data_IF_209773793939
#
_entry.id   IF_209773793939
#
_cell.length_a   1.000
_cell.length_b   1.000
_cell.length_c   1.000
_cell.angle_alpha   90.00
_cell.angle_beta   90.00
_cell.angle_gamma   90.00
#
_symmetry.space_group_name_H-M   'P 1'
#
loop_
_entity.id
_entity.type
_entity.pdbx_description
1 polymer ?
#
# COMPACT_ATOMS: atom_id res chain seq x y z
N UNK A 1 -16.81 -1.43 45.07
CA UNK A 1 -16.49 -2.12 44.19
C UNK A 1 -16.22 -1.68 42.71
N UNK A 2 -15.49 -1.07 42.18
CA UNK A 2 -15.13 -0.54 40.96
C UNK A 2 -15.06 -1.52 40.08
N UNK A 3 -15.40 -1.84 39.03
CA UNK A 3 -15.41 -2.31 37.52
C UNK A 3 -15.06 -1.38 36.43
N UNK A 4 -14.26 -1.03 36.08
CA UNK A 4 -13.90 -0.84 35.09
C UNK A 4 -14.09 -1.55 33.66
N UNK A 5 -14.23 -0.80 32.53
CA UNK A 5 -13.34 -1.00 30.88
C UNK A 5 -14.24 -2.55 30.59
N UNK A 6 -15.08 -2.64 29.53
CA UNK A 6 -14.76 -3.12 28.45
C UNK A 6 -15.50 -2.78 27.54
N UNK A 7 -15.29 -1.41 26.84
CA UNK A 7 -15.01 -0.88 25.26
C UNK A 7 -14.32 -1.89 24.28
N UNK A 8 -15.27 -2.94 23.65
CA UNK A 8 -15.11 -3.65 22.77
C UNK A 8 -15.26 -3.17 21.82
N UNK A 9 -13.79 -2.76 20.96
CA UNK A 9 -14.19 -2.18 19.50
C UNK A 9 -14.48 -3.03 18.98
N UNK A 10 -15.83 -2.73 18.10
CA UNK A 10 -16.34 -4.00 17.27
C UNK A 10 -15.72 -3.53 16.06
N UNK A 11 -15.31 -4.70 15.39
CA UNK A 11 -14.71 -4.54 14.23
C UNK A 11 -15.35 -4.60 12.77
N UNK A 12 -16.72 -4.18 13.02
CA UNK A 12 -17.81 -4.55 12.01
C UNK A 12 -18.69 -3.32 11.49
N UNK A 13 -17.91 -1.95 12.24
CA UNK A 13 -18.73 -1.43 11.76
C UNK A 13 -18.23 -0.85 9.85
N UNK A 14 -18.66 -1.73 9.22
CA UNK A 14 -18.85 -1.01 7.73
C UNK A 14 -18.51 0.60 7.71
N UNK A 15 -17.04 0.90 7.70
CA UNK A 15 -17.00 2.21 7.49
C UNK A 15 -17.49 2.36 6.12
N UNK A 16 -18.75 2.83 5.79
CA UNK A 16 -19.54 3.03 4.61
C UNK A 16 -18.67 4.76 4.10
N UNK A 17 -17.53 4.54 3.45
CA UNK A 17 -16.86 5.58 2.80
C UNK A 17 -17.64 6.02 1.74
N UNK A 18 -17.88 7.52 1.25
CA UNK A 18 -19.22 7.79 0.58
C UNK A 18 -17.92 7.71 -0.41
N UNK A 19 -18.04 7.00 -1.89
CA UNK A 19 -17.67 6.98 -2.75
C UNK A 19 -18.30 8.32 -3.41
N UNK A 20 -17.28 8.99 -3.64
CA UNK A 20 -17.47 10.18 -4.26
C UNK A 20 -16.65 10.07 -5.95
N UNK A 21 -17.77 10.39 -6.83
CA UNK A 21 -17.34 10.77 -8.03
C UNK A 21 -16.30 11.61 -8.33
N UNK A 22 -15.54 12.19 -7.71
CA UNK A 22 -14.64 12.78 -7.77
C UNK A 22 -13.00 12.71 -8.72
N UNK A 23 -12.43 13.15 -9.35
CA UNK A 23 -11.08 12.95 -9.48
C UNK A 23 -10.40 13.22 -8.21
N UNK A 24 -9.36 12.50 -7.88
CA UNK A 24 -8.09 12.55 -7.28
C UNK A 24 -7.34 13.89 -7.07
N UNK A 25 -7.52 14.31 -5.95
CA UNK A 25 -6.69 15.42 -5.78
C UNK A 25 -5.24 15.13 -6.37
N UNK A 26 -4.23 16.05 -6.99
CA UNK A 26 -2.84 15.80 -6.85
C UNK A 26 -2.10 15.37 -5.56
N UNK A 27 -2.40 15.86 -4.59
CA UNK A 27 -2.23 15.00 -3.38
C UNK A 27 -2.36 13.63 -2.88
N UNK A 28 -3.66 13.19 -3.49
CA UNK A 28 -4.14 12.06 -3.38
C UNK A 28 -3.31 11.29 -4.00
N UNK A 29 -3.34 11.57 -5.61
CA UNK A 29 -2.72 10.68 -6.37
C UNK A 29 -0.90 10.81 -5.84
N UNK A 30 -0.25 11.65 -5.77
CA UNK A 30 1.20 11.80 -5.19
C UNK A 30 1.25 10.63 -4.58
N UNK A 31 -0.08 10.49 -3.07
CA UNK A 31 0.13 9.80 -2.12
C UNK A 31 -0.15 8.38 -2.55
N UNK A 32 -0.81 8.36 -3.34
CA UNK A 32 -1.09 7.01 -3.78
C UNK A 32 -0.11 6.13 -4.75
N UNK A 33 0.66 7.16 -5.61
CA UNK A 33 2.09 6.48 -6.30
C UNK A 33 2.77 6.34 -5.36
N UNK A 34 3.22 7.32 -4.12
CA UNK A 34 4.43 6.76 -3.23
C UNK A 34 3.84 5.59 -2.26
N UNK A 35 2.82 4.96 -1.92
CA UNK A 35 2.02 4.15 -1.62
C UNK A 35 2.49 2.96 -2.43
N UNK A 36 2.21 2.47 -4.11
CA UNK A 36 2.39 1.76 -4.97
C UNK A 36 3.97 1.66 -5.11
N UNK A 37 4.63 2.69 -5.27
CA UNK A 37 6.30 2.59 -5.24
C UNK A 37 6.92 2.00 -3.29
N UNK A 38 6.68 2.41 -2.58
CA UNK A 38 6.88 1.28 -1.42
C UNK A 38 6.03 -0.05 -1.60
N UNK A 39 5.19 -0.41 -2.31
CA UNK A 39 4.77 -1.96 -2.22
C UNK A 39 5.21 -2.79 -2.93
N UNK A 40 5.60 -1.90 -4.53
CA UNK A 40 6.63 -2.65 -5.68
C UNK A 40 8.04 -3.04 -4.67
N UNK A 41 8.52 -1.94 -3.42
CA UNK A 41 10.17 -2.35 -3.19
C UNK A 41 10.76 -3.18 -1.85
N UNK A 42 8.76 -3.15 -1.47
CA UNK A 42 8.81 -3.75 0.19
C UNK A 42 8.85 -5.10 -0.01
N UNK A 43 10.23 -5.99 0.26
CA UNK A 43 10.66 -7.20 0.38
C UNK A 43 10.08 -8.29 0.83
N UNK A 44 8.94 -8.10 1.45
CA UNK A 44 8.06 -8.97 2.66
C UNK A 44 6.46 -8.82 2.16
N UNK A 45 6.45 -7.93 0.92
CA UNK A 45 5.41 -7.92 0.12
C UNK A 45 5.12 -9.18 -0.62
N UNK A 46 3.60 -9.95 -1.04
CA UNK A 46 3.39 -11.15 -1.87
C UNK A 46 3.87 -10.67 -3.00
N UNK A 47 4.32 -11.59 -3.88
CA UNK A 47 4.83 -11.17 -5.39
C UNK A 47 3.55 -10.83 -6.37
N UNK A 48 2.71 -11.35 -6.13
CA UNK A 48 1.62 -10.98 -6.92
C UNK A 48 0.94 -9.25 -6.73
N UNK A 49 1.21 -8.71 -5.25
CA UNK A 49 0.85 -7.69 -4.93
C UNK A 49 1.99 -6.69 -5.35
N UNK A 50 3.30 -7.02 -5.43
CA UNK A 50 4.35 -5.95 -6.48
C UNK A 50 4.21 -6.04 -7.49
N UNK A 51 4.06 -6.86 -8.47
CA UNK A 51 3.36 -7.28 -9.95
C UNK A 51 2.31 -6.53 -10.27
N UNK A 52 1.39 -6.32 -9.17
CA UNK A 52 0.22 -5.63 -9.34
C UNK A 52 0.85 -3.71 -9.28
N UNK A 53 1.58 -3.90 -8.11
CA UNK A 53 1.79 -2.27 -8.13
C UNK A 53 2.54 -1.46 -9.24
N UNK A 54 3.63 -2.63 -9.84
CA UNK A 54 4.27 -2.27 -11.15
C UNK A 54 3.33 -1.96 -12.50
N UNK A 55 2.67 -2.64 -12.46
CA UNK A 55 1.39 -2.47 -13.93
C UNK A 55 0.94 -1.06 -13.09
N UNK A 56 0.74 -0.70 -12.17
CA UNK A 56 -0.56 0.35 -12.13
C UNK A 56 0.37 1.35 -12.05
N UNK A 57 1.62 1.50 -11.31
CA UNK A 57 2.54 2.18 -11.73
C UNK A 57 2.94 2.78 -13.36
N UNK A 58 3.36 1.80 -13.76
CA UNK A 58 3.60 1.67 -15.57
C UNK A 58 2.86 2.28 -16.15
N UNK A 59 1.18 2.36 -15.75
CA UNK A 59 0.61 2.77 -16.62
C UNK A 59 -0.35 1.66 -17.66
N UNK A 60 -0.11 0.42 -17.77
CA UNK A 60 -0.31 -0.75 -18.04
C UNK A 60 -1.61 -1.47 -17.98
N UNK A 61 -2.14 -1.20 -16.84
CA UNK A 61 -2.99 -1.62 -16.21
C UNK A 61 -3.94 -0.27 -15.25
N UNK A 62 -5.12 -0.10 -15.37
CA UNK A 62 -5.92 0.72 -14.68
C UNK A 62 -6.56 0.23 -13.20
N UNK A 63 -6.51 0.93 -12.45
CA UNK A 63 -6.82 0.13 -10.79
C UNK A 63 -8.77 -0.01 -10.98
N UNK A 64 -9.39 0.60 -12.14
CA UNK A 64 -10.60 -0.20 -11.85
C UNK A 64 -10.90 -1.48 -12.84
N UNK A 65 -9.54 -1.69 -14.08
CA UNK A 65 -9.21 -3.29 -14.61
C UNK A 65 -8.75 -3.76 -13.60
N UNK A 66 -8.22 -3.74 -12.55
CA UNK A 66 -7.56 -4.49 -11.84
C UNK A 66 -9.07 -5.19 -10.73
N UNK A 67 -9.42 -4.05 -9.90
CA UNK A 67 -10.41 -4.29 -9.42
C UNK A 67 -12.29 -5.26 -10.35
N UNK A 68 -11.96 -5.28 -11.82
CA UNK A 68 -12.84 -5.87 -12.23
C UNK A 68 -11.78 -7.35 -12.91
N UNK A 69 -11.02 -7.72 -12.34
CA UNK A 69 -10.21 -8.77 -12.36
C UNK A 69 -10.48 -9.70 -11.39
N UNK A 70 -10.99 -10.69 -11.70
CA UNK A 70 -10.73 -11.66 -10.61
C UNK A 70 -9.54 -12.39 -10.08
N UNK A 71 -8.42 -12.12 -10.71
CA UNK A 71 -7.34 -12.38 -10.23
C UNK A 71 -6.74 -10.75 -9.84
N UNK A 72 -7.27 -9.83 -9.69
CA UNK A 72 -6.63 -8.42 -9.00
C UNK A 72 -7.31 -8.09 -8.04
N UNK A 73 -8.44 -9.08 -7.76
CA UNK A 73 -9.59 -9.39 -6.52
C UNK A 73 -8.72 -10.03 -5.76
N UNK A 74 -8.05 -11.42 -6.10
CA UNK A 74 -7.37 -11.96 -4.97
C UNK A 74 -5.91 -11.72 -4.65
N UNK A 75 -5.24 -10.51 -5.82
CA UNK A 75 -3.69 -10.02 -5.72
C UNK A 75 -4.17 -8.85 -4.45
N UNK A 76 -5.12 -8.08 -4.45
CA UNK A 76 -5.49 -7.23 -3.24
C UNK A 76 -6.15 -7.79 -2.14
N UNK A 77 -6.95 -9.07 -2.26
CA UNK A 77 -7.75 -9.62 -0.80
C UNK A 77 -6.61 -10.69 -0.20
N UNK A 78 -5.61 -11.24 -1.11
CA UNK A 78 -4.84 -12.48 0.11
C UNK A 78 -3.48 -11.60 0.09
N UNK A 79 -3.18 -11.37 -0.76
CA UNK A 79 -1.74 -9.95 -0.61
C UNK A 79 -1.84 -9.11 0.40
N UNK A 80 -3.03 -8.60 0.58
CA UNK A 80 -3.30 -7.21 1.68
C UNK A 80 -3.33 -8.15 2.81
N UNK A 81 -3.98 -9.43 2.94
CA UNK A 81 -3.91 -9.78 4.39
C UNK A 81 -3.24 -10.87 4.82
N UNK A 82 -1.84 -11.22 3.81
CA UNK A 82 -0.42 -10.95 4.53
C UNK A 82 0.26 -10.40 5.20
N UNK A 83 -0.18 -8.75 4.24
CA UNK A 83 0.77 -8.07 4.97
C UNK A 83 -0.38 -7.56 5.91
N UNK A 84 -1.11 -7.27 6.43
CA UNK A 84 -2.13 -7.05 7.57
C UNK A 84 -1.34 -8.04 9.15
N UNK A 85 -1.50 -9.26 8.52
CA UNK A 85 -0.69 -10.53 9.54
C UNK A 85 0.90 -9.92 10.10
N UNK A 86 1.62 -9.87 9.15
CA UNK A 86 3.00 -9.30 9.21
C UNK A 86 2.78 -8.06 10.21
N UNK A 87 1.82 -6.68 9.61
CA UNK A 87 1.87 -6.02 10.71
C UNK A 87 1.70 -5.76 12.14
N UNK A 88 0.60 -6.54 12.44
CA UNK A 88 0.04 -7.35 13.79
C UNK A 88 1.08 -8.21 14.38
N UNK A 89 1.97 -8.83 13.78
CA UNK A 89 3.00 -9.54 14.22
C UNK A 89 4.48 -8.34 14.16
N UNK A 90 4.64 -7.09 13.87
CA UNK A 90 5.67 -6.17 13.86
C UNK A 90 5.39 -5.34 15.65
N UNK A 91 6.54 -5.54 15.58
CA UNK A 91 6.57 -4.35 16.45
C UNK A 91 5.97 -2.73 17.12
N UNK A 92 6.06 -2.03 17.82
CA UNK A 92 5.54 -0.83 17.03
C UNK A 92 6.82 0.33 16.71
N UNK A 93 8.03 -0.12 17.04
CA UNK A 93 8.92 0.62 16.42
C UNK A 93 9.38 -0.16 14.72
N UNK A 94 9.40 -1.51 14.33
CA UNK A 94 9.14 -1.81 13.29
C UNK A 94 7.95 -1.17 12.43
N UNK A 95 6.57 -1.31 12.95
CA UNK A 95 5.57 -0.79 12.49
C UNK A 95 6.25 0.91 11.84
N UNK A 96 6.94 1.77 13.14
CA UNK A 96 7.20 3.09 12.34
C UNK A 96 8.16 2.50 11.07
N UNK A 97 9.33 2.33 11.41
CA UNK A 97 10.43 1.80 10.17
C UNK A 97 9.57 1.42 9.09
N UNK A 98 8.39 0.88 8.83
CA UNK A 98 7.73 0.93 7.76
C UNK A 98 7.02 1.73 7.35
N UNK A 99 6.53 3.39 7.92
CA UNK A 99 5.82 4.24 7.88
C UNK A 99 6.99 5.25 7.53
N UNK A 100 7.51 5.47 8.00
CA UNK A 100 8.87 6.26 8.23
C UNK A 100 9.76 5.93 6.41
N UNK A 101 9.65 4.97 5.95
CA UNK A 101 10.89 3.95 4.73
C UNK A 101 9.57 4.80 3.92
N UNK A 102 11.29 5.64 3.14
CA UNK A 102 10.55 6.28 1.63
C UNK A 102 11.57 5.59 0.75
N UNK A 103 11.00 4.90 -0.38
CA UNK A 103 12.03 4.18 -1.35
C UNK A 103 12.86 4.89 -2.35
N UNK A 104 12.34 6.53 -2.23
CA UNK A 104 13.37 7.56 -3.03
C UNK A 104 14.67 7.82 -2.29
N UNK A 105 14.69 7.75 -0.87
CA UNK A 105 15.77 8.19 0.30
C UNK A 105 16.84 6.87 0.07
N UNK A 106 16.49 5.44 -0.36
CA UNK A 106 17.25 4.61 -0.39
C UNK A 106 18.05 4.62 -1.18
N UNK A 107 19.96 4.83 -1.62
CA UNK A 107 20.85 5.07 -2.22
C UNK A 107 20.58 4.19 -3.17
N UNK A 108 20.41 3.14 -3.17
CA UNK A 108 20.23 1.96 -3.98
C UNK A 108 19.15 1.77 -5.00
N UNK A 109 18.29 2.50 -5.02
CA UNK A 109 17.21 2.87 -6.11
C UNK A 109 16.98 3.97 -6.55
N UNK A 110 18.03 4.94 -6.05
CA UNK A 110 18.33 6.25 -7.26
C UNK A 110 18.64 5.33 -8.80
N UNK A 111 17.69 6.14 -9.41
CA UNK A 111 17.89 5.68 -11.41
C UNK A 111 19.39 6.74 -11.39
N UNK A 112 20.00 5.70 -11.58
CA UNK A 112 21.34 6.07 -12.37
C UNK A 112 21.59 7.66 -13.11
N UNK A 113 21.64 8.72 -12.31
CA UNK A 113 22.41 9.94 -13.09
C UNK A 113 23.51 9.23 -14.34
N UNK A 114 22.95 9.03 -15.58
CA UNK A 114 23.71 8.49 -16.41
C UNK A 114 24.01 10.06 -16.88
N UNK A 115 25.68 9.96 -16.58
CA UNK A 115 26.24 11.47 -17.12
C UNK A 115 26.66 11.20 -18.11
N UNK A 116 25.95 11.15 -19.43
CA UNK A 116 25.65 11.66 -20.91
C UNK A 116 25.81 13.37 -21.07
N UNK A 117 27.05 13.69 -20.17
CA UNK A 117 27.45 14.70 -21.56
C UNK A 117 28.62 14.17 -21.82
N UNK A 118 28.53 14.04 -23.47
CA UNK A 118 29.75 14.71 -24.58
C UNK A 118 29.35 14.32 -25.81
#
# INVERSE_FOLDING_TARGET
MSTGSNRGYDASEEREYPIEDKNLTEEQNEHLTASLRKVRDMKDAPPALQDLARQLLGGRMELKDVLDSSSGHRALGDGLAGMREQWRNMSPQERQQVRDYDPDEDPKNAPGRDGRIR
#
